data_IF_614577198953
#
_entry.id   IF_614577198953
#
_cell.length_a   1.000
_cell.length_b   1.000
_cell.length_c   1.000
_cell.angle_alpha   90.00
_cell.angle_beta   90.00
_cell.angle_gamma   90.00
#
_symmetry.space_group_name_H-M   'P 1'
#
loop_
_entity.id
_entity.type
_entity.pdbx_description
1 polymer ?
#
# COMPACT_ATOMS: atom_id res chain seq x y z
N UNK A 1 28.12 25.53 7.00
CA UNK A 1 27.10 25.84 7.17
C UNK A 1 26.38 25.27 5.63
N UNK A 2 25.12 24.85 5.87
CA UNK A 2 24.50 23.96 4.82
C UNK A 2 23.61 25.05 4.09
N UNK A 3 23.58 24.66 2.74
CA UNK A 3 23.05 26.39 1.64
C UNK A 3 22.12 26.14 1.46
N UNK A 4 20.74 26.85 2.14
CA UNK A 4 18.93 26.73 1.72
C UNK A 4 18.78 26.90 0.40
N UNK A 5 19.18 26.28 -0.31
CA UNK A 5 19.13 25.93 -1.60
C UNK A 5 18.25 24.63 -2.39
N UNK A 6 17.89 24.66 -3.45
CA UNK A 6 17.20 23.64 -3.81
C UNK A 6 17.87 22.69 -3.70
N UNK A 7 18.99 22.57 -4.17
CA UNK A 7 19.96 21.71 -4.27
C UNK A 7 20.26 20.83 -2.86
N UNK A 8 20.06 21.12 -1.57
CA UNK A 8 20.22 20.74 -0.24
C UNK A 8 18.66 19.89 -0.04
N UNK A 9 17.50 20.18 -0.54
CA UNK A 9 16.23 20.14 -0.55
C UNK A 9 16.32 19.06 -1.29
N UNK A 10 16.89 18.62 -2.65
CA UNK A 10 16.56 17.13 -3.25
C UNK A 10 17.28 16.36 -2.69
N UNK A 11 18.92 16.46 -1.58
CA UNK A 11 19.46 15.49 -1.20
C UNK A 11 18.85 14.95 -0.05
N UNK A 12 17.90 15.66 0.79
CA UNK A 12 17.17 15.47 2.20
C UNK A 12 15.74 15.06 1.79
N UNK A 13 15.29 15.13 0.84
CA UNK A 13 13.61 14.86 0.51
C UNK A 13 13.76 13.65 0.44
N UNK A 14 14.43 12.77 0.09
CA UNK A 14 14.27 11.12 -0.18
C UNK A 14 14.45 10.69 1.43
N UNK A 15 15.16 11.02 2.15
CA UNK A 15 15.61 10.63 3.79
C UNK A 15 13.93 10.90 4.25
N UNK A 16 14.00 12.46 4.11
CA UNK A 16 12.76 12.91 5.17
C UNK A 16 11.64 12.68 4.67
N UNK A 17 11.34 11.78 3.65
CA UNK A 17 9.43 11.46 3.17
C UNK A 17 10.11 9.68 3.57
N UNK A 18 11.11 9.35 3.64
CA UNK A 18 10.80 7.89 4.23
C UNK A 18 11.23 7.94 5.56
N UNK A 19 11.55 8.82 6.51
CA UNK A 19 11.44 9.03 8.07
C UNK A 19 10.27 9.65 8.26
N UNK A 20 9.32 10.53 8.17
CA UNK A 20 8.30 10.72 7.86
C UNK A 20 7.23 9.56 8.12
N UNK A 21 7.43 8.66 6.93
CA UNK A 21 6.65 7.65 6.88
C UNK A 21 6.88 6.10 7.84
N UNK A 22 7.86 6.47 8.42
CA UNK A 22 8.12 5.25 9.27
C UNK A 22 7.96 5.67 10.62
N UNK A 23 7.97 7.12 10.77
CA UNK A 23 7.74 7.68 12.07
C UNK A 23 5.99 7.69 12.06
N UNK A 24 5.71 8.32 10.88
CA UNK A 24 4.02 8.23 11.11
C UNK A 24 3.57 6.61 11.46
N UNK A 25 3.72 5.38 11.16
CA UNK A 25 3.53 4.53 10.96
C UNK A 25 3.59 3.65 12.41
N UNK A 26 4.65 4.19 12.78
CA UNK A 26 5.26 3.77 14.33
C UNK A 26 4.37 4.35 15.60
N UNK A 27 3.87 5.65 14.91
CA UNK A 27 2.74 6.70 15.52
C UNK A 27 1.59 6.15 15.75
N UNK A 28 0.90 5.77 14.83
CA UNK A 28 -0.01 5.10 14.61
C UNK A 28 -0.24 3.75 15.31
N UNK A 29 0.41 2.94 15.04
CA UNK A 29 0.84 1.31 15.68
C UNK A 29 0.81 1.81 17.04
N UNK A 30 1.51 2.99 17.44
CA UNK A 30 1.86 2.75 19.13
C UNK A 30 0.32 3.57 19.82
N UNK A 31 -0.22 4.41 18.66
CA UNK A 31 -1.56 5.10 19.56
C UNK A 31 -2.54 4.02 19.45
N UNK A 32 -2.75 3.16 18.62
CA UNK A 32 -3.65 2.29 18.77
C UNK A 32 -3.29 0.69 19.56
N UNK A 33 -2.27 0.67 20.00
CA UNK A 33 -1.99 -0.14 20.97
C UNK A 33 -1.96 0.25 22.63
N UNK A 34 -1.95 2.01 22.50
CA UNK A 34 -2.26 2.56 23.29
C UNK A 34 -3.67 2.94 23.81
N UNK A 35 -4.33 2.96 22.70
CA UNK A 35 -5.65 2.53 22.78
C UNK A 35 -6.45 1.34 23.51
N UNK A 36 -6.05 0.68 22.97
CA UNK A 36 -6.24 -0.59 23.47
C UNK A 36 -6.29 -1.33 24.78
N UNK A 37 -5.05 -0.60 25.54
CA UNK A 37 -4.67 -0.61 27.13
C UNK A 37 -5.53 0.36 27.59
N UNK A 38 -5.61 1.66 27.24
CA UNK A 38 -6.82 2.32 28.00
C UNK A 38 -7.99 2.35 27.56
N UNK A 39 -8.58 1.37 26.59
CA UNK A 39 -10.11 1.54 26.09
C UNK A 39 -10.44 2.54 25.50
N UNK A 40 -9.38 3.44 25.17
CA UNK A 40 -10.36 5.11 24.36
C UNK A 40 -9.35 5.18 23.46
N UNK A 41 -10.16 5.79 22.67
CA UNK A 41 -9.96 5.89 21.06
C UNK A 41 -9.47 7.43 21.03
N UNK A 42 -8.18 7.14 20.40
CA UNK A 42 -7.55 8.73 20.05
C UNK A 42 -7.65 8.86 18.47
N UNK A 43 -7.13 10.31 18.10
CA UNK A 43 -7.33 10.83 17.05
C UNK A 43 -6.69 11.26 16.36
N UNK A 44 -6.31 10.11 14.87
CA UNK A 44 -5.34 9.63 14.27
C UNK A 44 -4.77 10.83 13.31
N UNK A 45 -5.30 11.32 12.79
CA UNK A 45 -5.42 12.81 12.64
C UNK A 45 -4.36 14.07 13.10
N UNK A 46 -4.64 14.33 14.48
CA UNK A 46 -4.06 14.77 15.32
C UNK A 46 -3.21 14.56 16.01
N UNK A 47 -2.85 13.05 15.81
CA UNK A 47 -1.23 12.21 16.12
C UNK A 47 -0.28 12.66 15.10
N UNK A 48 -0.71 12.85 14.05
CA UNK A 48 -0.15 12.94 12.86
C UNK A 48 0.27 14.48 12.70
N UNK A 49 -0.94 15.45 12.74
CA UNK A 49 -0.19 16.70 12.51
C UNK A 49 1.01 16.90 14.01
N UNK A 50 0.38 16.31 14.88
CA UNK A 50 1.29 16.51 16.70
C UNK A 50 2.62 16.12 16.52
N UNK A 51 2.93 15.06 15.85
CA UNK A 51 4.03 14.98 15.29
C UNK A 51 4.93 15.55 14.15
N UNK A 52 4.22 15.96 13.50
CA UNK A 52 4.98 16.67 12.38
C UNK A 52 5.24 18.29 12.98
N UNK A 53 4.17 18.73 13.61
CA UNK A 53 4.86 20.25 14.15
C UNK A 53 5.77 19.92 15.25
N UNK A 54 6.01 18.93 15.68
CA UNK A 54 7.11 18.39 16.90
C UNK A 54 8.51 18.31 16.72
N UNK A 55 8.37 17.96 15.05
CA UNK A 55 9.68 17.31 14.60
C UNK A 55 9.60 18.63 13.81
N UNK A 56 9.40 19.43 13.27
CA UNK A 56 9.52 20.59 12.68
C UNK A 56 10.17 21.60 13.62
N UNK A 57 9.51 21.73 15.09
CA UNK A 57 9.93 22.44 16.47
C UNK A 57 11.77 21.73 16.55
N UNK A 58 11.23 20.76 16.71
CA UNK A 58 12.95 19.84 17.22
C UNK A 58 13.88 19.87 16.09
N UNK A 59 13.82 20.32 14.89
CA UNK A 59 14.51 20.79 13.62
C UNK A 59 15.03 21.83 13.94
N UNK A 60 14.54 23.10 14.28
CA UNK A 60 14.78 24.20 14.43
C UNK A 60 15.55 24.43 15.13
N UNK A 61 15.22 23.96 16.79
CA UNK A 61 16.60 23.98 17.74
C UNK A 61 17.65 22.87 17.34
N UNK A 62 17.91 22.03 16.14
CA UNK A 62 18.78 21.09 15.69
C UNK A 62 18.66 19.96 16.63
N UNK A 63 17.30 19.44 16.99
CA UNK A 63 16.91 18.53 17.08
C UNK A 63 16.72 17.35 16.43
N UNK A 64 17.16 16.23 16.66
CA UNK A 64 16.75 15.09 15.47
C UNK A 64 15.46 14.59 15.16
N UNK A 65 14.98 14.44 14.16
CA UNK A 65 13.70 13.75 14.07
C UNK A 65 13.38 12.52 14.86
N UNK A 66 12.07 12.51 15.62
CA UNK A 66 11.78 11.55 16.66
C UNK A 66 10.15 11.23 16.41
N UNK A 67 9.72 10.24 16.45
CA UNK A 67 8.65 9.42 16.13
C UNK A 67 8.32 8.46 17.99
N UNK A 68 7.34 8.11 17.95
CA UNK A 68 6.61 7.67 18.99
C UNK A 68 7.35 6.02 19.53
N UNK A 69 7.46 5.58 20.47
CA UNK A 69 7.74 4.68 21.13
C UNK A 69 6.90 3.75 21.44
N UNK A 70 6.51 2.42 20.72
CA UNK A 70 6.36 1.57 21.42
C UNK A 70 6.26 1.00 22.65
N UNK A 71 6.99 0.80 23.07
CA UNK A 71 7.92 0.16 24.24
C UNK A 71 7.98 0.88 25.23
N UNK A 72 8.46 1.95 25.25
CA UNK A 72 8.42 3.44 26.23
C UNK A 72 6.73 3.60 26.68
N UNK A 73 5.92 3.73 26.01
CA UNK A 73 4.69 3.96 25.68
C UNK A 73 3.22 2.60 26.87
N UNK A 74 4.08 1.46 26.38
CA UNK A 74 3.53 0.18 27.33
C UNK A 74 4.17 0.23 28.85
N UNK A 75 5.16 0.93 28.72
CA UNK A 75 5.76 0.73 30.29
C UNK A 75 5.17 1.84 30.68
N UNK A 76 5.29 3.45 30.17
CA UNK A 76 4.36 3.78 30.53
C UNK A 76 2.80 4.05 31.52
N UNK A 77 2.49 3.39 30.09
CA UNK A 77 0.66 2.95 30.78
C UNK A 77 0.55 1.81 31.57
N UNK A 78 1.69 1.20 31.79
CA UNK A 78 1.51 0.70 32.65
C UNK A 78 2.36 0.67 34.01
N UNK A 79 2.56 1.58 33.94
CA UNK A 79 3.09 2.35 35.07
C UNK A 79 2.01 3.13 36.07
N UNK A 80 0.82 3.53 35.34
CA UNK A 80 -0.26 4.18 35.71
C UNK A 80 -0.38 5.39 34.88
N UNK A 81 0.71 5.82 33.89
CA UNK A 81 0.84 7.19 33.22
C UNK A 81 0.03 7.44 32.25
N UNK A 82 -1.71 7.88 32.08
CA UNK A 82 -2.66 8.43 31.45
C UNK A 82 -2.53 9.68 30.95
N UNK A 83 -2.33 10.61 31.51
CA UNK A 83 -2.09 11.80 30.32
C UNK A 83 -1.01 12.53 30.22
N UNK A 84 -1.45 13.82 29.12
CA UNK A 84 -0.30 14.09 29.25
C UNK A 84 0.70 14.89 29.42
N UNK A 85 0.50 14.99 30.81
CA UNK A 85 1.30 15.41 32.14
C UNK A 85 2.47 14.31 31.53
N UNK A 86 1.94 13.21 32.00
CA UNK A 86 3.15 11.88 32.33
C UNK A 86 4.47 11.77 31.09
N UNK A 87 4.19 12.41 29.85
CA UNK A 87 4.80 12.67 28.70
C UNK A 87 5.36 14.26 28.85
N UNK A 88 5.06 15.32 29.12
CA UNK A 88 5.65 16.41 29.91
C UNK A 88 6.87 16.37 30.49
N UNK A 89 6.09 15.55 31.57
CA UNK A 89 7.20 15.76 33.09
C UNK A 89 8.24 14.49 32.37
N UNK A 90 8.11 13.97 31.50
CA UNK A 90 9.40 12.66 30.93
C UNK A 90 10.30 13.57 30.20
N UNK A 91 9.89 14.87 29.61
CA UNK A 91 10.87 15.62 28.69
C UNK A 91 11.19 16.66 29.33
N UNK A 92 10.67 17.11 30.22
CA UNK A 92 11.52 18.28 31.35
C UNK A 92 12.41 17.91 32.22
N UNK A 93 12.23 16.00 32.77
CA UNK A 93 12.84 15.38 33.57
C UNK A 93 14.18 15.49 32.81
N UNK A 94 14.16 14.31 31.27
CA UNK A 94 15.44 14.39 30.75
C UNK A 94 16.21 15.86 30.44
N UNK A 95 15.65 16.86 30.36
CA UNK A 95 16.06 18.08 30.03
C UNK A 95 16.72 18.53 31.25
N UNK A 96 16.24 18.37 32.77
CA UNK A 96 16.95 18.13 33.73
C UNK A 96 18.21 17.64 34.07
N UNK A 97 18.52 16.40 33.52
CA UNK A 97 19.42 15.24 33.96
C UNK A 97 20.42 15.17 32.51
N UNK A 98 20.17 15.91 31.54
CA UNK A 98 21.31 16.34 30.71
C UNK A 98 21.92 17.65 30.98
N UNK A 99 21.51 18.82 31.94
CA UNK A 99 21.85 20.21 31.88
C UNK A 99 22.47 20.15 33.12
N UNK A 100 21.66 19.09 34.36
CA UNK A 100 22.57 19.68 35.44
C UNK A 100 23.10 18.01 35.81
N UNK A 101 23.14 17.42 35.14
CA UNK A 101 23.89 15.93 35.62
C UNK A 101 24.22 15.39 34.91
N UNK A 102 25.42 16.11 34.02
CA UNK A 102 26.15 15.64 32.52
C UNK A 102 27.36 14.76 33.54
N UNK A 103 27.98 15.95 34.57
CA UNK A 103 29.41 14.58 34.82
C UNK A 103 29.22 13.79 35.69
N UNK A 104 27.59 12.79 35.69
CA UNK A 104 27.78 11.70 36.42
C UNK A 104 27.04 10.91 35.07
N UNK A 105 26.29 11.42 34.03
CA UNK A 105 25.73 10.80 32.77
C UNK A 105 27.64 10.71 32.06
N UNK A 106 28.46 11.44 31.90
CA UNK A 106 29.47 10.89 31.03
C UNK A 106 30.51 9.82 31.82
N UNK A 107 30.25 9.53 32.86
CA UNK A 107 30.93 8.71 33.75
C UNK A 107 30.20 7.06 33.33
N UNK A 108 29.42 7.23 32.12
CA UNK A 108 28.33 5.80 32.12
C UNK A 108 29.29 4.93 31.07
N UNK A 109 29.82 3.81 31.33
CA UNK A 109 30.73 3.48 30.43
C UNK A 109 29.85 2.81 28.90
N UNK A 110 31.19 2.96 28.07
CA UNK A 110 30.31 3.09 26.80
C UNK A 110 29.89 1.35 26.77
N UNK A 111 30.54 0.30 27.37
CA UNK A 111 30.03 -1.14 27.27
C UNK A 111 28.97 -1.27 28.00
N UNK A 112 28.20 -0.68 28.56
CA UNK A 112 26.57 -0.87 29.13
C UNK A 112 25.48 -0.13 28.15
N UNK A 113 26.09 0.85 27.56
CA UNK A 113 25.20 1.01 26.38
C UNK A 113 25.45 0.07 25.54
N UNK A 114 26.32 0.05 24.77
CA UNK A 114 25.94 -1.21 23.77
C UNK A 114 25.23 -2.17 24.72
N UNK A 115 25.67 -2.90 25.42
CA UNK A 115 24.90 -4.27 26.04
C UNK A 115 23.11 -3.58 25.67
N UNK A 116 22.69 -2.33 26.60
CA UNK A 116 21.23 -2.01 26.22
C UNK A 116 21.12 -1.99 24.82
N UNK A 117 21.69 -1.26 24.04
CA UNK A 117 21.55 -1.48 22.58
C UNK A 117 21.47 -3.20 21.54
N UNK A 118 22.63 -4.17 22.25
CA UNK A 118 22.31 -5.57 22.21
C UNK A 118 21.00 -6.12 22.33
N UNK A 119 20.68 -5.60 24.24
CA UNK A 119 19.18 -6.37 23.86
C UNK A 119 18.06 -5.53 23.05
N UNK A 120 18.16 -4.38 23.04
CA UNK A 120 16.99 -3.72 22.56
C UNK A 120 16.80 -4.59 20.55
N UNK A 121 18.16 -3.98 20.13
CA UNK A 121 17.86 -4.78 18.87
C UNK A 121 17.52 -6.50 19.53
N UNK A 122 17.58 -7.26 19.61
CA UNK A 122 17.08 -8.72 19.92
C UNK A 122 15.54 -8.55 20.18
N UNK A 123 15.37 -7.50 20.64
CA UNK A 123 14.08 -7.55 21.11
C UNK A 123 13.18 -6.50 20.17
N UNK A 124 13.95 -6.11 19.39
CA UNK A 124 13.37 -5.41 18.10
C UNK A 124 13.20 -6.33 16.84
N UNK A 125 13.85 -6.94 17.06
CA UNK A 125 13.92 -8.34 16.20
C UNK A 125 12.90 -9.64 15.99
N UNK A 126 12.07 -9.60 15.04
CA UNK A 126 11.10 -10.53 14.88
C UNK A 126 10.96 -11.74 14.56
N UNK A 127 11.51 -12.99 15.96
CA UNK A 127 11.75 -14.29 15.69
C UNK A 127 10.85 -14.90 15.20
N UNK A 128 9.32 -14.55 15.24
CA UNK A 128 8.24 -15.45 14.47
C UNK A 128 8.17 -15.04 12.87
N UNK A 129 8.36 -14.07 12.76
CA UNK A 129 9.07 -13.35 11.30
C UNK A 129 9.59 -14.71 10.36
N UNK A 130 10.75 -15.10 10.80
CA UNK A 130 11.67 -16.14 10.58
C UNK A 130 11.23 -17.44 10.89
N UNK A 131 10.44 -17.91 11.94
CA UNK A 131 10.12 -19.00 12.16
C UNK A 131 9.14 -19.76 11.55
N UNK A 132 7.67 -18.42 11.43
CA UNK A 132 6.79 -18.69 10.11
C UNK A 132 6.98 -18.22 8.78
N UNK A 133 8.15 -17.73 8.46
CA UNK A 133 8.37 -17.60 6.60
C UNK A 133 7.75 -18.31 5.30
N UNK A 134 6.99 -19.50 5.97
CA UNK A 134 6.78 -20.57 5.09
C UNK A 134 4.91 -20.55 5.35
N UNK A 135 4.60 -20.08 5.89
CA UNK A 135 2.79 -19.67 6.45
C UNK A 135 2.76 -18.46 5.83
N UNK A 136 3.25 -17.29 5.43
CA UNK A 136 2.95 -16.24 4.89
C UNK A 136 3.28 -16.21 3.57
N UNK A 137 2.19 -15.41 3.09
CA UNK A 137 2.29 -15.16 1.26
C UNK A 137 3.56 -14.99 0.77
N UNK A 138 3.97 -15.42 -0.47
CA UNK A 138 5.33 -15.36 -0.59
C UNK A 138 5.30 -14.54 -1.00
N UNK A 139 4.43 -13.35 -1.52
CA UNK A 139 4.61 -12.08 -2.23
C UNK A 139 5.32 -11.31 -0.89
N UNK A 140 4.96 -11.10 0.53
CA UNK A 140 4.87 -10.66 1.69
C UNK A 140 6.47 -11.28 2.03
N UNK A 141 6.74 -12.65 2.34
CA UNK A 141 7.91 -12.77 2.51
C UNK A 141 9.08 -12.55 1.68
N UNK A 142 9.17 -12.80 0.62
CA UNK A 142 10.10 -11.71 -0.21
C UNK A 142 10.01 -10.40 -0.81
N UNK A 143 9.07 -9.32 -0.04
CA UNK A 143 9.68 -8.42 0.48
C UNK A 143 10.31 -7.85 1.49
N UNK A 144 10.11 -8.75 2.84
CA UNK A 144 10.75 -8.38 3.77
C UNK A 144 12.12 -9.29 3.76
N UNK A 145 12.34 -9.87 3.15
CA UNK A 145 13.66 -10.54 2.87
C UNK A 145 14.51 -9.21 1.59
N UNK A 146 14.07 -8.86 0.74
CA UNK A 146 14.43 -8.08 -0.22
C UNK A 146 14.78 -6.28 0.90
N UNK A 147 14.05 -5.96 1.50
CA UNK A 147 14.43 -5.28 2.60
C UNK A 147 15.30 -5.27 3.44
N UNK A 148 15.07 -6.50 4.24
CA UNK A 148 16.66 -6.92 4.97
C UNK A 148 18.04 -6.80 4.24
N UNK A 149 18.14 -7.38 3.04
CA UNK A 149 19.17 -7.67 2.46
C UNK A 149 19.37 -5.96 2.09
N UNK A 150 18.86 -5.60 1.33
CA UNK A 150 19.33 -4.07 0.51
C UNK A 150 19.71 -3.45 2.06
N UNK A 151 19.20 -3.11 3.11
CA UNK A 151 19.64 -2.92 4.52
C UNK A 151 20.98 -2.98 4.99
N UNK A 152 21.05 -4.26 4.98
CA UNK A 152 22.68 -4.87 5.47
C UNK A 152 23.25 -4.75 4.76
N UNK A 153 23.10 -4.86 3.29
CA UNK A 153 24.59 -4.61 2.48
C UNK A 153 24.84 -3.25 2.57
N UNK A 154 23.63 -2.54 1.80
CA UNK A 154 23.93 -0.56 1.62
C UNK A 154 24.58 0.00 2.87
N UNK A 155 24.27 -0.80 4.20
CA UNK A 155 24.47 -0.04 4.95
C UNK A 155 23.18 1.15 5.16
N UNK A 156 21.90 0.81 4.57
CA UNK A 156 21.40 2.11 4.10
C UNK A 156 19.42 1.90 4.48
N UNK A 157 19.13 2.43 5.63
CA UNK A 157 17.76 1.98 5.86
C UNK A 157 16.77 2.53 4.75
N UNK A 158 17.01 3.76 4.43
CA UNK A 158 15.84 4.75 3.29
C UNK A 158 16.45 3.75 1.78
N UNK A 159 17.36 2.84 1.31
CA UNK A 159 17.21 1.90 0.09
C UNK A 159 16.45 1.06 0.76
N UNK A 160 16.14 0.27 1.59
CA UNK A 160 16.05 -0.70 2.19
C UNK A 160 14.28 -0.17 1.97
N UNK A 161 13.70 0.90 2.56
CA UNK A 161 12.34 1.07 2.80
C UNK A 161 11.79 1.53 1.65
N UNK A 162 12.52 2.11 0.52
CA UNK A 162 12.03 2.34 -0.78
C UNK A 162 12.31 0.85 -1.66
N UNK A 163 13.15 0.32 -1.49
CA UNK A 163 12.70 -1.30 -2.31
C UNK A 163 11.50 -1.87 -1.93
N UNK A 164 11.59 -1.79 -0.60
CA UNK A 164 10.35 -2.71 0.40
C UNK A 164 8.99 -1.76 -0.29
N UNK A 165 8.20 -0.73 -0.21
CA UNK A 165 7.65 -0.09 -0.82
C UNK A 165 7.33 -0.42 -2.34
N UNK A 166 8.39 -0.38 -3.26
CA UNK A 166 8.91 -0.88 -4.54
C UNK A 166 7.90 -2.10 -4.99
N UNK A 167 8.44 -3.53 -4.59
CA UNK A 167 7.77 -4.17 -4.51
C UNK A 167 6.73 -4.72 -3.65
N UNK A 168 6.46 -4.25 -3.17
CA UNK A 168 4.85 -4.24 -2.21
C UNK A 168 4.06 -3.58 -3.31
N UNK A 169 4.18 -2.51 -4.13
CA UNK A 169 3.53 -1.71 -5.23
C UNK A 169 3.18 -3.01 -6.20
N UNK A 170 4.28 -3.22 -6.73
CA UNK A 170 4.18 -4.12 -7.76
C UNK A 170 3.50 -5.48 -7.15
N UNK A 171 3.88 -5.88 -6.40
CA UNK A 171 2.80 -7.34 -5.61
C UNK A 171 1.39 -7.19 -5.61
N UNK A 172 1.11 -6.26 -5.07
CA UNK A 172 0.19 -5.19 -4.72
C UNK A 172 -0.95 -5.54 -6.23
N UNK A 173 -0.28 -4.57 -6.96
CA UNK A 173 -0.38 -4.46 -8.76
C UNK A 173 -0.90 -5.92 -9.07
N UNK A 174 0.07 -6.75 -8.99
CA UNK A 174 -0.33 -8.32 -9.61
C UNK A 174 -1.19 -8.98 -9.29
N UNK A 175 -1.70 -8.50 -7.65
CA UNK A 175 -2.20 -9.68 -6.92
C UNK A 175 -3.85 -9.27 -7.32
N UNK A 176 -4.12 -7.99 -7.23
CA UNK A 176 -5.35 -6.81 -7.76
C UNK A 176 -5.96 -7.04 -9.03
N UNK A 177 -4.98 -7.45 -10.46
CA UNK A 177 -4.98 -8.27 -11.72
C UNK A 177 -5.58 -9.51 -11.33
N UNK A 178 -5.44 -10.59 -10.25
CA UNK A 178 -5.91 -11.85 -10.32
C UNK A 178 -6.72 -11.72 -9.80
N UNK A 179 -7.77 -11.04 -9.08
CA UNK A 179 -9.18 -11.13 -8.50
C UNK A 179 -10.31 -11.01 -10.11
N UNK A 180 -10.01 -11.49 -11.03
CA UNK A 180 -11.15 -11.28 -12.20
C UNK A 180 -11.28 -12.83 -12.56
N UNK A 181 -12.42 -13.70 -12.01
CA UNK A 181 -13.16 -14.63 -12.62
C UNK A 181 -14.18 -14.54 -13.57
N UNK A 182 -13.96 -15.30 -14.57
CA UNK A 182 -15.29 -15.92 -15.95
C UNK A 182 -15.67 -16.83 -15.44
N UNK A 183 -16.98 -17.06 -14.94
CA UNK A 183 -17.51 -18.25 -15.27
C UNK A 183 -18.47 -18.24 -16.61
N UNK A 184 -18.25 -19.40 -17.32
CA UNK A 184 -19.07 -19.86 -18.26
C UNK A 184 -20.18 -21.17 -17.65
N UNK A 185 -21.34 -20.53 -18.05
CA UNK A 185 -22.50 -21.96 -17.98
C UNK A 185 -23.38 -21.63 -19.41
N UNK A 186 -23.84 -22.92 -19.99
CA UNK A 186 -24.74 -23.04 -21.23
C UNK A 186 -26.57 -22.98 -20.53
N UNK A 187 -26.94 -22.03 -20.94
CA UNK A 187 -28.14 -21.45 -20.34
C UNK A 187 -29.53 -22.66 -21.31
N UNK A 188 -28.77 -22.27 -22.58
CA UNK A 188 -29.82 -23.31 -23.47
C UNK A 188 -28.99 -23.86 -24.42
N UNK A 189 -29.35 -25.08 -25.33
CA UNK A 189 -28.17 -25.55 -26.49
C UNK A 189 -28.19 -24.57 -27.45
N UNK A 190 -28.68 -23.47 -27.01
CA UNK A 190 -27.83 -22.30 -28.22
C UNK A 190 -27.45 -20.83 -27.82
N UNK A 191 -27.41 -20.94 -26.48
CA UNK A 191 -27.04 -19.16 -25.91
C UNK A 191 -25.88 -20.13 -24.90
N UNK A 192 -24.77 -19.46 -25.07
CA UNK A 192 -23.35 -19.47 -23.75
C UNK A 192 -23.46 -18.29 -22.75
N UNK A 193 -23.92 -17.94 -21.97
CA UNK A 193 -23.16 -16.85 -21.04
C UNK A 193 -22.09 -16.62 -19.89
N UNK A 194 -21.66 -15.88 -20.00
CA UNK A 194 -20.44 -15.66 -19.16
C UNK A 194 -20.77 -14.31 -18.61
N UNK A 195 -20.36 -15.00 -17.11
CA UNK A 195 -20.69 -13.91 -15.82
C UNK A 195 -18.64 -13.28 -15.72
N UNK A 196 -18.84 -12.29 -15.45
CA UNK A 196 -17.23 -11.81 -15.14
C UNK A 196 -17.75 -11.20 -13.52
N UNK A 197 -16.47 -11.83 -12.92
CA UNK A 197 -16.50 -10.98 -11.70
C UNK A 197 -15.59 -10.65 -11.35
N UNK A 198 -15.36 -9.35 -10.88
CA UNK A 198 -13.86 -8.63 -9.88
C UNK A 198 -13.88 -7.71 -10.84
N UNK A 199 -12.44 -7.38 -11.13
CA UNK A 199 -11.83 -6.10 -11.74
C UNK A 199 -11.49 -6.02 -13.01
N UNK A 200 -11.40 -5.23 -13.78
CA UNK A 200 -11.08 -5.30 -15.00
C UNK A 200 -10.40 -4.14 -15.28
N UNK A 201 -9.11 -4.03 -15.40
CA UNK A 201 -8.09 -2.56 -15.71
C UNK A 201 -6.88 -3.04 -16.64
N UNK A 202 -6.27 -2.26 -17.17
CA UNK A 202 -4.99 -2.23 -17.69
C UNK A 202 -4.24 -4.18 -17.62
N UNK A 203 -3.91 -4.02 -16.19
CA UNK A 203 -3.07 -5.35 -16.03
C UNK A 203 -3.64 -6.83 -16.13
N UNK A 204 -4.91 -6.47 -16.64
CA UNK A 204 -5.95 -8.07 -16.47
C UNK A 204 -6.66 -8.13 -18.21
N UNK A 205 -6.61 -7.15 -18.99
CA UNK A 205 -6.53 -6.96 -20.13
C UNK A 205 -6.85 -8.21 -21.13
N UNK A 206 -5.37 -8.54 -21.36
CA UNK A 206 -4.90 -9.97 -21.52
C UNK A 206 -5.54 -10.76 -21.31
N UNK A 207 -5.68 -11.01 -19.92
CA UNK A 207 -6.08 -12.26 -19.21
C UNK A 207 -8.06 -12.48 -19.58
N UNK A 208 -8.47 -11.19 -19.52
CA UNK A 208 -10.30 -11.03 -19.90
C UNK A 208 -10.48 -11.92 -21.13
N UNK A 209 -9.73 -11.13 -21.80
CA UNK A 209 -9.88 -11.87 -23.38
C UNK A 209 -9.42 -13.12 -23.75
N UNK A 210 -8.67 -13.66 -23.16
CA UNK A 210 -7.95 -15.09 -22.96
C UNK A 210 -9.27 -16.04 -22.39
N UNK A 211 -9.94 -15.33 -21.02
CA UNK A 211 -10.57 -15.96 -20.69
C UNK A 211 -11.97 -16.66 -21.26
N UNK A 212 -12.00 -16.20 -22.16
CA UNK A 212 -13.06 -16.16 -23.39
C UNK A 212 -12.66 -17.50 -24.60
N UNK A 213 -14.07 -18.32 -24.85
CA UNK A 213 -13.43 -19.84 -26.03
C UNK A 213 -14.40 -19.06 -26.72
N UNK A 214 -13.77 -18.53 -28.10
CA UNK A 214 -14.06 -18.17 -29.24
C UNK A 214 -14.07 -19.05 -29.96
N UNK A 215 -13.98 -20.62 -30.00
CA UNK A 215 -13.95 -22.02 -30.87
C UNK A 215 -15.26 -21.97 -30.73
N UNK A 216 -15.70 -22.45 -29.55
CA UNK A 216 -17.48 -22.86 -30.06
C UNK A 216 -18.40 -21.62 -30.19
N UNK A 217 -18.79 -22.16 -31.17
CA UNK A 217 -19.53 -21.41 -32.30
C UNK A 217 -21.22 -21.74 -31.62
N UNK A 218 -21.67 -20.57 -30.82
CA UNK A 218 -22.76 -20.35 -30.13
C UNK A 218 -23.50 -19.31 -31.03
N UNK A 219 -24.93 -19.80 -31.31
CA UNK A 219 -25.36 -18.43 -31.97
C UNK A 219 -25.84 -17.10 -31.02
N UNK A 220 -26.25 -17.01 -29.67
CA UNK A 220 -26.19 -16.17 -28.68
C UNK A 220 -25.07 -16.45 -27.60
N UNK A 221 -24.44 -15.22 -27.26
CA UNK A 221 -23.39 -15.31 -26.44
C UNK A 221 -23.97 -14.09 -25.27
N UNK A 222 -24.18 -14.39 -24.03
CA UNK A 222 -24.57 -13.38 -23.13
C UNK A 222 -23.42 -13.37 -22.09
N UNK A 223 -22.76 -11.78 -22.49
CA UNK A 223 -21.79 -11.30 -20.80
C UNK A 223 -22.52 -10.52 -20.21
N UNK A 224 -22.40 -11.33 -18.81
CA UNK A 224 -23.10 -10.31 -17.84
C UNK A 224 -21.69 -9.91 -17.04
N UNK A 225 -21.96 -8.84 -16.90
CA UNK A 225 -20.85 -7.35 -15.87
C UNK A 225 -21.22 -7.13 -14.88
N UNK A 226 -22.54 -7.09 -14.66
CA UNK A 226 -23.16 -6.94 -13.06
C UNK A 226 -22.62 -6.61 -11.77
N UNK A 227 -21.18 -7.98 -11.82
CA UNK A 227 -20.31 -7.98 -10.85
C UNK A 227 -19.05 -7.36 -10.94
N UNK A 228 -18.72 -7.16 -12.19
CA UNK A 228 -17.39 -6.34 -12.67
C UNK A 228 -17.05 -4.97 -12.52
N UNK A 229 -16.32 -4.50 -12.58
CA UNK A 229 -16.17 -3.30 -12.41
C UNK A 229 -14.67 -2.59 -13.45
N UNK A 230 -14.64 -1.48 -14.54
CA UNK A 230 -13.77 -1.59 -15.50
C UNK A 230 -13.17 -0.13 -14.71
N UNK A 231 -12.24 -0.01 -15.03
CA UNK A 231 -11.46 1.22 -14.39
C UNK A 231 -10.59 1.92 -15.16
N UNK A 232 -10.49 1.92 -16.25
CA UNK A 232 -9.68 2.16 -17.58
C UNK A 232 -10.09 2.21 -18.87
N UNK A 233 -9.82 2.64 -19.84
CA UNK A 233 -10.21 2.96 -21.24
C UNK A 233 -10.12 1.47 -21.77
N UNK A 234 -8.43 0.87 -21.58
CA UNK A 234 -7.88 -0.44 -21.38
C UNK A 234 -9.08 -1.58 -21.26
N UNK A 235 -9.40 -1.31 -20.10
CA UNK A 235 -10.65 -2.24 -19.64
C UNK A 235 -12.11 -2.70 -20.81
N UNK A 236 -12.18 -1.53 -21.36
CA UNK A 236 -13.56 -1.18 -22.30
C UNK A 236 -13.25 -1.57 -23.31
N UNK A 237 -11.96 -1.15 -23.76
CA UNK A 237 -11.57 -1.54 -25.32
C UNK A 237 -10.99 -3.45 -25.18
N UNK A 238 -11.22 -3.81 -24.24
CA UNK A 238 -10.56 -5.49 -23.59
C UNK A 238 -12.14 -6.14 -23.91
N UNK A 239 -13.42 -5.56 -23.68
CA UNK A 239 -14.65 -6.06 -23.77
C UNK A 239 -15.24 -5.43 -25.15
N UNK A 240 -14.90 -4.65 -25.79
CA UNK A 240 -15.50 -4.23 -27.02
C UNK A 240 -14.58 -5.06 -27.99
N UNK A 241 -13.02 -5.46 -27.67
CA UNK A 241 -12.39 -6.36 -28.57
C UNK A 241 -13.17 -7.53 -28.02
N UNK A 242 -13.41 -8.23 -26.92
CA UNK A 242 -14.38 -9.64 -26.92
C UNK A 242 -15.46 -9.28 -27.80
N UNK A 243 -16.06 -8.32 -27.72
CA UNK A 243 -17.68 -8.30 -28.60
C UNK A 243 -17.51 -8.72 -29.73
N UNK A 244 -16.49 -7.55 -30.42
CA UNK A 244 -16.28 -7.99 -31.70
C UNK A 244 -15.52 -8.95 -32.14
N UNK A 245 -15.05 -9.89 -31.13
CA UNK A 245 -14.51 -11.39 -31.78
C UNK A 245 -15.33 -12.09 -31.96
N UNK A 246 -16.87 -12.26 -31.04
CA UNK A 246 -17.53 -13.20 -31.14
C UNK A 246 -18.99 -12.50 -32.09
N UNK A 247 -18.79 -11.29 -32.72
CA UNK A 247 -19.66 -10.52 -33.74
C UNK A 247 -19.24 -11.60 -35.05
N UNK A 248 -17.63 -11.56 -35.27
CA UNK A 248 -16.64 -12.08 -36.15
C UNK A 248 -16.98 -13.69 -36.54
N UNK A 249 -17.24 -14.10 -35.59
CA UNK A 249 -17.53 -15.52 -35.53
C UNK A 249 -18.95 -16.19 -35.75
N UNK A 250 -19.98 -14.66 -36.03
CA UNK A 250 -20.97 -15.36 -36.29
C UNK A 250 -22.24 -15.30 -35.46
N UNK A 251 -21.90 -15.21 -33.90
CA UNK A 251 -22.74 -15.26 -32.61
C UNK A 251 -23.41 -13.59 -32.68
N UNK A 252 -24.57 -13.60 -31.99
CA UNK A 252 -25.24 -12.88 -31.19
C UNK A 252 -25.34 -12.37 -30.00
N UNK A 253 -24.07 -11.04 -29.84
CA UNK A 253 -23.55 -10.70 -28.71
C UNK A 253 -24.57 -10.10 -27.72
N UNK A 254 -24.97 -10.31 -26.65
CA UNK A 254 -25.72 -9.48 -25.38
C UNK A 254 -25.31 -9.18 -23.91
N UNK A 255 -24.97 -7.90 -23.82
CA UNK A 255 -24.29 -7.58 -22.89
C UNK A 255 -25.28 -7.14 -21.49
N UNK A 256 -25.18 -7.65 -20.32
CA UNK A 256 -25.89 -7.48 -19.34
C UNK A 256 -25.37 -6.73 -18.18
N UNK A 257 -25.97 -6.10 -17.42
CA UNK A 257 -25.12 -5.46 -16.26
C UNK A 257 -24.05 -4.47 -15.87
N UNK A 258 -23.95 -3.42 -17.20
CA UNK A 258 -23.12 -2.58 -16.85
C UNK A 258 -23.34 -1.47 -15.92
N UNK A 259 -22.89 -1.48 -14.74
CA UNK A 259 -22.76 -0.44 -13.65
C UNK A 259 -22.72 1.06 -14.14
N UNK A 260 -23.21 1.92 -13.43
CA UNK A 260 -23.48 3.53 -14.03
C UNK A 260 -21.75 3.91 -13.93
N UNK A 261 -21.27 3.42 -13.13
CA UNK A 261 -19.60 3.92 -12.84
C UNK A 261 -18.92 3.10 -13.92
N UNK A 262 -19.56 2.37 -14.86
CA UNK A 262 -18.74 1.61 -16.07
C UNK A 262 -18.78 2.27 -17.10
N UNK A 263 -20.28 2.62 -17.14
CA UNK A 263 -21.13 3.31 -18.21
C UNK A 263 -20.57 4.64 -18.69
N UNK A 264 -20.29 5.55 -17.60
CA UNK A 264 -19.20 6.74 -17.92
C UNK A 264 -18.25 6.58 -18.92
N UNK A 265 -17.65 5.56 -18.65
CA UNK A 265 -16.22 5.37 -19.33
C UNK A 265 -16.71 4.64 -20.72
N UNK A 266 -17.86 3.76 -20.80
CA UNK A 266 -18.11 3.10 -21.83
C UNK A 266 -18.51 3.93 -23.07
N UNK A 267 -19.87 4.78 -22.60
CA UNK A 267 -20.50 5.40 -23.22
C UNK A 267 -19.62 6.41 -24.02
N UNK A 268 -18.51 6.83 -23.43
CA UNK A 268 -17.68 7.86 -24.04
C UNK A 268 -16.69 7.01 -24.78
N UNK A 269 -16.06 5.86 -24.69
CA UNK A 269 -15.04 5.45 -25.43
C UNK A 269 -14.95 3.85 -26.28
N UNK A 270 -16.17 3.39 -25.55
CA UNK A 270 -16.95 2.30 -26.45
C UNK A 270 -17.20 2.51 -27.60
N UNK A 271 -16.42 1.28 -28.68
CA UNK A 271 -17.05 1.53 -30.22
C UNK A 271 -18.02 0.81 -30.57
N UNK A 272 -18.01 -0.44 -30.16
CA UNK A 272 -18.86 -1.55 -30.10
C UNK A 272 -21.17 -0.98 -30.47
N UNK A 273 -21.23 0.15 -29.50
CA UNK A 273 -22.20 1.16 -30.15
C UNK A 273 -22.39 1.89 -30.93
N UNK A 274 -21.56 2.10 -32.28
CA UNK A 274 -21.56 2.41 -33.21
C UNK A 274 -21.72 1.49 -34.14
N UNK A 275 -23.00 1.38 -35.10
CA UNK A 275 -23.08 0.80 -35.75
C UNK A 275 -23.15 1.59 -37.07
N UNK A 276 -21.87 1.76 -37.75
CA UNK A 276 -21.99 1.33 -39.03
C UNK A 276 -20.15 0.96 -39.64
N UNK A 277 -20.73 -0.42 -39.81
CA UNK A 277 -19.05 -0.95 -40.50
C UNK A 277 -19.37 -1.22 -41.90
N UNK A 278 -20.13 0.07 -42.45
CA UNK A 278 -20.18 0.34 -44.03
C UNK A 278 -19.33 1.58 -44.77
N UNK A 279 -19.03 2.30 -43.17
CA UNK A 279 -18.05 3.67 -44.07
C UNK A 279 -16.59 4.07 -43.97
N UNK A 280 -16.32 2.80 -43.04
CA UNK A 280 -14.14 3.25 -42.75
C UNK A 280 -14.23 2.01 -43.67
N UNK A 281 -14.33 1.72 -44.75
CA UNK A 281 -13.66 1.20 -45.88
C UNK A 281 -13.74 1.94 -47.46
N UNK A 282 -14.15 3.19 -47.68
CA UNK A 282 -14.47 4.10 -48.68
C UNK A 282 -13.43 5.17 -48.55
N UNK A 283 -12.67 5.49 -47.07
CA UNK A 283 -11.72 6.43 -47.00
C UNK A 283 -10.28 6.07 -46.81
N UNK A 284 -9.47 5.38 -47.32
CA UNK A 284 -8.18 5.29 -48.10
C UNK A 284 -8.11 4.54 -49.09
#
# INVERSE_FOLDING_TARGET
DVPLNLETLLIVLPYSVSMAVVGLLESLMTATIVDDFTDTESDKNRECRGQGISNIVAGLFGGMAGCAMIGQSVINVKSGGRGRLSTFVAGVFLIIMVVFLDDLISQIPMAALVAVMIMVSIGTFSWDSIRKIREYPPSSSMVMIATVIVVVLTHNLALGVFVGVLLAALFFANKVGRFMGIRSEQVDNVTKRYTVVGQVFFASSDAFIRSFDFKEVNEKVMIDVSQAHFWDVTAVAALDKVVMKFRREGAEVELVGMNKASQTIVDRFGVHDKEDVSDILESH
#
